data_IF_555707478300
#
_entry.id   IF_555707478300
#
_cell.length_a   1.000
_cell.length_b   1.000
_cell.length_c   1.000
_cell.angle_alpha   90.00
_cell.angle_beta   90.00
_cell.angle_gamma   90.00
#
_symmetry.space_group_name_H-M   'P 1'
#
loop_
_entity.id
_entity.type
_entity.pdbx_description
1 polymer ?
#
# COMPACT_ATOMS: atom_id res chain seq x y z
N UNK A 1 1.79 -6.61 -13.37
CA UNK A 1 2.25 -7.32 -11.81
C UNK A 1 2.62 -5.82 -11.15
N UNK A 2 1.89 -5.33 -10.36
CA UNK A 2 2.19 -4.35 -9.43
C UNK A 2 3.80 -4.64 -8.44
N UNK A 3 4.36 -3.93 -8.49
CA UNK A 3 5.39 -3.84 -7.62
C UNK A 3 6.06 -2.43 -6.52
N UNK A 4 6.07 -2.88 -5.14
CA UNK A 4 6.80 -1.51 -4.35
C UNK A 4 7.61 -2.20 -3.94
N UNK A 5 9.03 -1.39 -3.48
CA UNK A 5 10.04 -1.69 -3.11
C UNK A 5 10.50 -0.12 -1.81
N UNK A 6 10.59 -0.49 -1.05
CA UNK A 6 10.56 0.50 0.15
C UNK A 6 11.35 0.39 1.16
N UNK A 7 11.86 1.38 1.59
CA UNK A 7 13.11 0.90 2.30
C UNK A 7 12.29 1.81 3.91
N UNK A 8 12.61 1.01 4.93
CA UNK A 8 11.66 2.02 6.53
C UNK A 8 12.74 1.77 7.63
N UNK A 9 13.12 3.55 8.00
CA UNK A 9 13.94 3.89 8.83
C UNK A 9 13.24 4.85 9.68
N UNK A 10 12.65 4.27 11.09
CA UNK A 10 12.17 4.97 11.85
C UNK A 10 13.16 5.82 12.53
N UNK A 11 12.98 7.14 13.02
CA UNK A 11 14.17 8.05 13.43
C UNK A 11 14.75 8.87 12.24
N UNK A 12 15.21 8.74 10.94
CA UNK A 12 16.18 8.92 9.93
C UNK A 12 15.15 10.23 9.53
N UNK A 13 15.61 11.00 9.08
CA UNK A 13 15.30 12.66 8.16
C UNK A 13 14.21 11.79 6.89
N UNK A 14 14.15 10.73 6.28
CA UNK A 14 13.55 10.07 5.51
C UNK A 14 13.36 8.73 6.44
N UNK A 15 12.41 8.93 6.87
CA UNK A 15 11.64 7.79 7.43
C UNK A 15 11.55 6.68 6.32
N UNK A 16 10.87 6.69 5.30
CA UNK A 16 10.16 6.12 4.39
C UNK A 16 10.87 6.51 2.71
N UNK A 17 11.23 5.32 2.13
CA UNK A 17 11.54 5.97 0.97
C UNK A 17 10.92 4.79 -0.07
N UNK A 18 10.08 4.93 -1.06
CA UNK A 18 9.27 4.24 -1.83
C UNK A 18 9.28 4.20 -3.40
N UNK A 19 10.00 3.10 -3.76
CA UNK A 19 9.87 3.27 -5.31
C UNK A 19 8.73 2.08 -5.74
N UNK A 20 7.60 2.70 -6.36
CA UNK A 20 6.33 1.72 -7.33
C UNK A 20 6.09 1.13 -8.46
N UNK A 21 5.70 0.60 -9.01
CA UNK A 21 5.79 0.36 -10.55
C UNK A 21 3.37 -0.24 -9.91
N UNK A 22 2.89 0.92 -10.57
CA UNK A 22 1.54 0.17 -10.76
C UNK A 22 1.28 -0.60 -12.30
N UNK A 23 1.10 -2.05 -12.41
CA UNK A 23 0.40 -2.27 -13.45
C UNK A 23 -0.53 -2.90 -13.58
N UNK A 24 -1.33 -2.16 -14.48
CA UNK A 24 -3.10 -2.29 -14.52
C UNK A 24 -3.67 -2.45 -15.84
N UNK A 25 -4.67 -2.51 -16.23
CA UNK A 25 -5.21 -2.56 -17.40
C UNK A 25 -5.20 -0.85 -17.79
N UNK A 26 -4.76 -0.63 -19.53
CA UNK A 26 -4.77 0.69 -20.13
C UNK A 26 -6.18 1.55 -19.97
N UNK A 27 -7.28 0.23 -20.40
CA UNK A 27 -8.62 1.26 -20.33
C UNK A 27 -9.45 1.07 -18.62
N UNK A 28 -8.62 0.87 -17.87
CA UNK A 28 -9.12 1.21 -16.12
C UNK A 28 -8.72 2.91 -16.53
N UNK A 29 -9.73 3.84 -16.29
CA UNK A 29 -9.32 5.44 -16.04
C UNK A 29 -8.91 5.98 -14.93
N UNK A 30 -8.05 6.32 -14.71
CA UNK A 30 -7.28 6.98 -13.68
C UNK A 30 -7.05 8.71 -14.06
N UNK A 31 -6.94 9.50 -12.75
CA UNK A 31 -6.31 10.59 -12.62
C UNK A 31 -5.26 10.34 -11.83
N UNK A 32 -3.65 11.48 -12.55
CA UNK A 32 -2.75 11.36 -12.09
C UNK A 32 -2.45 11.86 -10.86
N UNK A 33 -1.30 11.38 -10.06
CA UNK A 33 -0.84 12.41 -8.84
C UNK A 33 -1.11 13.60 -8.47
N UNK A 34 -2.17 14.02 -7.58
CA UNK A 34 -2.64 15.34 -7.51
C UNK A 34 -3.44 15.68 -6.04
N UNK A 35 -3.42 16.92 -5.71
CA UNK A 35 -3.81 16.68 -4.50
C UNK A 35 -5.46 16.61 -4.91
N UNK A 36 -6.11 16.05 -3.74
CA UNK A 36 -7.30 15.76 -3.92
C UNK A 36 -8.36 17.18 -3.24
N UNK A 37 -9.30 17.21 -4.12
CA UNK A 37 -9.92 18.38 -3.96
C UNK A 37 -11.11 18.17 -2.89
N UNK A 38 -11.53 17.02 -2.84
CA UNK A 38 -12.53 16.20 -1.77
C UNK A 38 -11.97 15.71 -0.63
N UNK A 39 -10.36 15.82 -0.63
CA UNK A 39 -9.73 15.72 0.84
C UNK A 39 -8.57 16.58 0.90
N UNK A 40 -8.73 17.22 1.92
CA UNK A 40 -6.95 18.30 2.66
C UNK A 40 -6.26 17.79 2.75
N UNK A 41 -5.20 17.77 2.41
CA UNK A 41 -3.86 16.99 2.45
C UNK A 41 -3.54 15.69 2.15
N UNK A 42 -4.63 14.85 1.08
CA UNK A 42 -4.74 14.22 0.30
C UNK A 42 -3.96 14.09 -0.81
N UNK A 43 -2.92 13.50 -1.21
CA UNK A 43 -1.74 13.50 -2.12
C UNK A 43 -2.21 12.37 -3.04
N UNK A 44 -2.73 11.96 -4.08
CA UNK A 44 -2.60 10.25 -4.82
C UNK A 44 -3.09 10.65 -6.15
N UNK A 45 -3.09 9.52 -6.49
CA UNK A 45 -3.84 9.22 -8.44
C UNK A 45 -4.85 8.97 -7.56
N UNK A 46 -6.03 9.15 -8.89
CA UNK A 46 -7.85 8.63 -8.39
C UNK A 46 -8.05 7.57 -9.53
N UNK A 47 -8.52 6.18 -9.07
CA UNK A 47 -9.68 5.63 -9.87
C UNK A 47 -10.87 5.84 -10.06
N UNK A 48 -10.95 5.94 -11.43
CA UNK A 48 -12.25 7.02 -11.82
C UNK A 48 -13.33 6.10 -12.01
N UNK A 49 -12.98 4.18 -12.10
CA UNK A 49 -14.16 3.37 -11.99
C UNK A 49 -14.35 3.48 -10.81
N UNK A 50 -13.35 3.26 -9.36
CA UNK A 50 -14.09 2.61 -7.70
C UNK A 50 -13.79 3.88 -7.17
N UNK A 51 -13.81 4.96 -7.43
CA UNK A 51 -13.65 5.87 -6.60
C UNK A 51 -12.13 5.97 -5.81
N UNK A 52 -11.13 4.76 -5.55
CA UNK A 52 -10.68 4.87 -4.19
C UNK A 52 -8.71 5.03 -4.71
N UNK A 53 -7.61 4.53 -4.42
CA UNK A 53 -6.46 4.78 -5.09
C UNK A 53 -5.45 3.57 -4.50
N UNK A 54 -4.52 3.56 -4.70
CA UNK A 54 -3.20 2.66 -5.01
C UNK A 54 -2.64 2.84 -4.09
N UNK A 55 -1.93 4.26 -4.02
CA UNK A 55 -0.77 4.96 -3.30
C UNK A 55 -0.91 6.22 -3.64
N UNK A 56 -0.48 6.51 -2.07
CA UNK A 56 -0.81 8.20 -2.01
C UNK A 56 -0.57 8.56 -0.33
N UNK A 57 -0.12 10.00 -0.05
CA UNK A 57 0.09 10.71 1.17
C UNK A 57 -1.13 11.27 1.35
N UNK A 58 -1.23 11.67 3.05
CA UNK A 58 -2.18 12.26 3.55
C UNK A 58 -1.63 13.38 4.83
N UNK A 59 -2.80 13.86 5.58
CA UNK A 59 -2.20 15.05 6.70
C UNK A 59 -1.02 14.15 7.70
N UNK A 60 -0.68 15.22 8.45
CA UNK A 60 0.23 14.34 9.19
C UNK A 60 1.03 13.31 8.79
N UNK A 61 2.03 13.33 7.45
CA UNK A 61 2.44 12.20 6.88
C UNK A 61 1.68 10.50 7.23
N UNK A 62 0.76 10.73 6.88
CA UNK A 62 -0.21 9.42 6.51
C UNK A 62 0.43 8.83 5.07
N UNK A 63 0.51 7.37 5.32
CA UNK A 63 1.27 6.69 3.77
C UNK A 63 0.41 5.91 3.85
N UNK A 64 -0.38 5.33 2.34
CA UNK A 64 -0.72 4.05 2.44
C UNK A 64 -0.42 3.71 1.04
N UNK A 65 -0.33 2.66 0.69
CA UNK A 65 0.13 1.54 -0.50
C UNK A 65 -0.62 0.69 -0.44
N UNK A 66 -1.24 -0.03 -1.46
CA UNK A 66 -1.80 -1.20 -1.87
C UNK A 66 -1.49 -2.07 -3.09
N UNK A 67 -0.98 -3.23 -2.84
CA UNK A 67 -1.12 -4.29 -4.07
C UNK A 67 -1.85 -5.25 -3.84
N UNK A 68 -2.17 -6.11 -5.28
CA UNK A 68 -2.95 -6.67 -5.75
C UNK A 68 -2.72 -8.32 -4.66
N UNK A 69 -3.44 -8.99 -4.57
CA UNK A 69 -3.16 -10.63 -3.91
C UNK A 69 -3.21 -11.60 -5.51
N UNK A 70 -2.61 -12.11 -5.90
CA UNK A 70 -3.03 -13.32 -6.91
C UNK A 70 -3.24 -14.41 -6.41
N UNK A 71 -4.78 -14.59 -7.15
CA UNK A 71 -5.48 -16.09 -7.25
C UNK A 71 -6.16 -15.75 -7.90
N UNK A 72 -6.12 -16.82 -8.88
CA UNK A 72 -6.91 -17.31 -9.82
C UNK A 72 -8.75 -17.75 -9.77
N UNK A 73 -8.30 -18.48 -8.39
CA UNK A 73 -9.74 -19.27 -7.47
C UNK A 73 -10.56 -17.92 -7.00
N UNK A 74 -9.91 -16.94 -6.39
CA UNK A 74 -10.67 -15.84 -5.63
C UNK A 74 -11.60 -15.79 -6.56
N UNK A 75 -13.03 -15.27 -5.56
CA UNK A 75 -14.18 -14.64 -6.14
C UNK A 75 -13.83 -13.19 -6.13
N UNK A 76 -14.12 -11.94 -6.80
CA UNK A 76 -14.31 -11.03 -6.83
C UNK A 76 -15.13 -10.10 -5.60
N UNK A 77 -13.81 -9.62 -4.79
CA UNK A 77 -14.62 -9.15 -3.69
C UNK A 77 -15.68 -7.75 -3.70
N UNK A 78 -16.58 -7.49 -2.77
CA UNK A 78 -18.12 -6.81 -2.63
C UNK A 78 -17.71 -5.39 -3.11
N UNK A 79 -16.57 -4.99 -2.54
CA UNK A 79 -15.88 -3.61 -2.38
C UNK A 79 -14.59 -3.64 -2.75
N UNK A 80 -14.59 -2.42 -3.63
CA UNK A 80 -13.46 -2.20 -4.43
C UNK A 80 -11.65 -2.41 -3.14
N UNK A 81 -10.60 -2.27 -3.36
CA UNK A 81 -9.96 -2.42 -2.21
C UNK A 81 -9.07 -0.74 -2.20
N UNK A 82 -9.15 -0.31 -3.47
CA UNK A 82 -8.72 1.46 -3.40
C UNK A 82 -9.15 2.12 -2.39
N UNK A 83 -10.60 1.78 -2.09
CA UNK A 83 -11.08 2.82 -1.27
C UNK A 83 -10.35 2.30 0.27
N UNK A 84 -9.49 1.32 0.84
CA UNK A 84 -8.84 1.13 1.91
C UNK A 84 -7.81 2.18 1.92
N UNK A 85 -7.03 2.26 1.30
CA UNK A 85 -5.84 3.63 1.40
C UNK A 85 -6.72 4.48 1.07
N UNK A 86 -8.04 4.53 0.34
CA UNK A 86 -8.65 6.70 0.07
C UNK A 86 -9.03 6.61 1.77
N UNK A 87 -10.13 6.07 2.14
CA UNK A 87 -10.36 5.84 3.41
C UNK A 87 -9.22 5.98 4.83
N UNK A 88 -8.10 5.22 4.51
CA UNK A 88 -6.72 5.42 5.42
C UNK A 88 -6.12 7.32 5.61
N UNK A 89 -6.30 7.52 4.07
CA UNK A 89 -5.44 8.84 3.83
C UNK A 89 -6.44 10.14 4.24
N UNK A 90 -7.74 9.86 4.01
CA UNK A 90 -8.98 10.87 4.57
C UNK A 90 -9.00 11.18 6.13
N UNK A 91 -8.80 9.83 6.68
CA UNK A 91 -9.06 9.34 7.92
C UNK A 91 -7.71 10.23 8.81
N UNK A 92 -8.11 10.05 10.39
CA UNK A 92 -7.06 10.37 11.54
C UNK A 92 -6.90 9.28 11.78
N UNK A 93 -5.53 8.92 13.30
CA UNK A 93 -6.23 7.95 14.27
C UNK A 93 -4.88 7.07 13.81
N UNK A 94 -4.48 6.14 15.07
CA UNK A 94 -3.53 5.19 14.43
C UNK A 94 -3.58 4.17 13.91
N UNK A 95 -2.69 3.86 12.95
CA UNK A 95 -2.74 2.87 11.88
C UNK A 95 -2.84 1.41 12.49
N UNK A 96 -2.56 0.80 13.80
CA UNK A 96 -2.93 -0.22 13.94
C UNK A 96 -4.65 -0.26 14.54
N UNK A 97 -5.47 1.00 15.09
CA UNK A 97 -6.62 0.95 15.00
C UNK A 97 -7.45 0.91 13.36
N UNK A 98 -6.95 1.07 12.90
CA UNK A 98 -7.36 1.27 11.39
C UNK A 98 -7.38 -0.23 11.51
N UNK A 99 -6.26 -0.61 11.00
CA UNK A 99 -6.05 -1.93 10.50
C UNK A 99 -6.86 -3.19 11.47
N UNK A 100 -6.92 -2.76 12.45
CA UNK A 100 -8.26 -3.84 13.34
C UNK A 100 -9.66 -3.74 12.39
N UNK A 101 -10.09 -2.42 12.56
CA UNK A 101 -11.32 -2.28 11.77
C UNK A 101 -11.11 -3.08 10.11
N UNK A 102 -10.36 -2.78 9.42
CA UNK A 102 -9.72 -3.41 7.91
C UNK A 102 -10.33 -4.96 8.25
N UNK A 103 -9.48 -5.86 9.40
CA UNK A 103 -9.28 -7.38 9.46
C UNK A 103 -10.78 -7.36 9.69
N UNK A 104 -11.75 -7.13 10.47
CA UNK A 104 -13.13 -7.17 10.85
C UNK A 104 -13.63 -7.21 9.71
N UNK A 105 -13.45 -6.40 8.53
CA UNK A 105 -14.26 -6.43 7.34
C UNK A 105 -13.77 -6.90 5.66
N UNK A 106 -12.36 -7.54 6.26
CA UNK A 106 -11.31 -8.19 5.23
C UNK A 106 -12.29 -9.01 3.83
N UNK A 107 -13.40 -10.07 4.33
CA UNK A 107 -13.99 -10.83 3.79
C UNK A 107 -14.53 -10.14 2.60
N UNK A 108 -14.60 -8.98 2.61
CA UNK A 108 -15.81 -7.62 1.48
C UNK A 108 -14.83 -7.33 0.31
N UNK A 109 -13.90 -7.97 0.49
CA UNK A 109 -12.52 -7.21 -0.40
C UNK A 109 -11.75 -8.77 -1.02
N UNK A 110 -11.36 -8.35 -2.42
CA UNK A 110 -10.20 -9.95 -2.91
C UNK A 110 -9.53 -9.07 -2.27
N UNK A 111 -8.44 -10.35 -2.08
CA UNK A 111 -7.16 -10.50 -1.33
C UNK A 111 -5.83 -9.29 -2.10
N UNK A 112 -5.62 -8.72 -1.11
CA UNK A 112 -4.87 -7.80 -1.28
C UNK A 112 -3.28 -7.96 -0.20
N UNK A 113 -2.72 -6.75 -0.32
CA UNK A 113 -1.54 -6.16 0.33
C UNK A 113 -1.58 -4.86 1.04
N UNK A 114 -2.15 -4.61 2.03
CA UNK A 114 -2.40 -3.37 2.50
C UNK A 114 -1.00 -2.37 3.01
N UNK A 115 -0.59 -1.74 2.77
CA UNK A 115 0.99 -1.30 3.50
C UNK A 115 0.81 0.55 3.63
N UNK A 116 0.59 0.91 4.99
CA UNK A 116 -0.33 1.65 5.70
C UNK A 116 0.83 2.54 6.97
N UNK A 117 0.72 3.77 7.23
CA UNK A 117 1.91 4.05 8.38
C UNK A 117 1.81 5.47 8.21
N UNK A 118 2.65 6.61 9.47
CA UNK A 118 3.27 7.59 9.57
C UNK A 118 4.62 6.95 9.31
N UNK A 119 4.88 9.01 10.00
CA UNK A 119 6.42 9.41 10.04
C UNK A 119 7.32 7.84 11.08
N UNK A 120 6.46 7.55 11.90
CA UNK A 120 6.96 6.89 13.24
C UNK A 120 6.52 5.18 13.12
N UNK A 121 5.76 4.90 12.44
CA UNK A 121 5.40 3.02 12.41
C UNK A 121 5.14 3.00 11.04
N UNK A 122 5.32 1.91 10.79
CA UNK A 122 4.76 1.43 9.15
C UNK A 122 3.99 -0.08 9.44
N UNK A 123 3.01 -0.35 8.99
CA UNK A 123 2.44 -1.61 8.99
C UNK A 123 2.07 -1.91 7.92
N UNK A 124 1.97 -3.67 7.76
CA UNK A 124 1.73 -3.94 6.52
C UNK A 124 0.55 -5.03 6.84
N UNK A 125 -0.27 -5.63 6.21
CA UNK A 125 -1.47 -6.51 6.77
C UNK A 125 -2.02 -7.14 5.23
N UNK A 126 -1.64 -8.79 4.98
CA UNK A 126 -2.49 -9.19 4.46
C UNK A 126 -3.24 -10.43 4.60
N UNK A 127 -4.61 -10.42 4.45
CA UNK A 127 -5.72 -11.43 4.89
C UNK A 127 -5.34 -12.64 4.78
N UNK A 128 -4.50 -13.64 3.85
CA UNK A 128 -4.09 -15.12 3.75
C UNK A 128 -3.13 -15.10 4.33
N UNK A 129 -2.45 -14.13 5.61
CA UNK A 129 -0.74 -14.46 5.65
C UNK A 129 -1.40 -14.29 7.26
N UNK A 130 -1.88 -13.93 7.84
CA UNK A 130 -2.13 -13.40 9.28
C UNK A 130 -2.84 -11.36 9.33
N UNK A 131 -2.51 -11.71 10.96
CA UNK A 131 -3.18 -10.48 11.69
C UNK A 131 -2.07 -9.60 11.14
N UNK A 132 -2.37 -7.93 11.35
CA UNK A 132 -1.68 -6.85 10.84
C UNK A 132 -0.61 -6.97 11.54
N UNK A 133 0.92 -6.47 11.40
CA UNK A 133 2.32 -6.61 11.34
C UNK A 133 2.79 -5.26 11.39
N UNK A 134 3.04 -4.94 12.24
CA UNK A 134 4.15 -3.49 12.54
C UNK A 134 5.81 -4.40 11.83
N UNK A 135 5.87 -3.35 10.89
CA UNK A 135 7.29 -3.62 10.38
C UNK A 135 8.38 -2.81 10.88
N UNK A 136 9.35 -3.58 11.79
CA UNK A 136 10.81 -3.34 12.53
C UNK A 136 11.50 -2.40 11.14
N UNK A 137 12.41 -1.78 10.70
CA UNK A 137 13.24 -0.92 10.14
C UNK A 137 13.91 -2.06 9.25
N UNK A 138 14.01 -1.47 7.96
CA UNK A 138 14.49 -3.11 6.81
C UNK A 138 13.97 -2.30 5.62
N UNK A 139 14.88 -2.94 4.49
CA UNK A 139 14.59 -3.06 3.19
C UNK A 139 13.24 -3.90 2.84
N UNK A 140 12.10 -3.86 2.24
CA UNK A 140 11.40 -4.74 2.00
C UNK A 140 11.42 -4.69 0.37
N UNK A 141 10.25 -5.87 -0.06
CA UNK A 141 9.56 -5.60 -1.49
C UNK A 141 8.36 -6.34 -0.93
N UNK A 142 7.26 -5.62 -1.84
CA UNK A 142 6.09 -6.13 -2.21
C UNK A 142 5.65 -6.08 -3.58
N UNK A 143 5.02 -7.58 -3.92
CA UNK A 143 4.42 -7.52 -5.18
C UNK A 143 3.02 -7.83 -5.13
N UNK A 144 2.60 -9.32 -6.80
CA UNK A 144 1.25 -9.85 -5.94
C UNK A 144 1.17 -10.79 -5.30
N UNK A 145 1.98 -10.91 -4.14
CA UNK A 145 1.95 -12.28 -3.39
C UNK A 145 2.33 -11.93 -1.91
N UNK A 146 2.54 -12.49 -0.81
CA UNK A 146 2.58 -11.93 0.65
C UNK A 146 4.30 -11.44 0.49
N UNK A 147 4.67 -10.35 1.63
CA UNK A 147 5.79 -9.93 1.63
C UNK A 147 6.96 -10.62 1.27
N UNK A 148 8.18 -9.97 0.87
CA UNK A 148 9.50 -10.33 0.70
C UNK A 148 9.14 -11.80 -0.05
N UNK A 149 7.59 -12.32 -0.81
CA UNK A 149 8.36 -13.50 -1.77
C UNK A 149 9.24 -13.23 -2.73
N UNK A 150 10.04 -14.19 -3.15
CA UNK A 150 11.23 -13.97 -4.15
C UNK A 150 10.86 -13.74 -5.45
N UNK A 151 10.06 -12.93 -5.86
CA UNK A 151 10.00 -12.71 -7.20
C UNK A 151 11.37 -12.49 -7.99
N UNK A 152 11.57 -12.93 -8.89
CA UNK A 152 13.51 -12.30 -9.61
C UNK A 152 13.00 -10.58 -10.19
N UNK A 153 12.01 -9.99 -10.36
CA UNK A 153 11.69 -8.21 -10.95
C UNK A 153 12.29 -7.96 -9.20
N UNK A 154 11.40 -8.00 -8.22
CA UNK A 154 11.30 -8.01 -6.85
C UNK A 154 12.97 -8.22 -6.29
N UNK A 155 13.14 -9.61 -6.53
CA UNK A 155 15.13 -9.21 -5.87
C UNK A 155 15.34 -8.61 -6.11
N UNK A 156 16.16 -8.06 -8.13
CA UNK A 156 16.49 -7.25 -8.37
C UNK A 156 15.66 -5.94 -7.91
N UNK A 157 14.82 -5.06 -8.15
CA UNK A 157 14.27 -3.96 -7.57
C UNK A 157 15.10 -3.66 -6.01
N UNK A 158 15.09 -4.66 -5.38
CA UNK A 158 15.19 -4.07 -3.64
C UNK A 158 16.45 -3.95 -3.58
N UNK A 159 17.04 -4.92 -4.32
CA UNK A 159 19.11 -5.07 -4.26
C UNK A 159 19.31 -3.59 -5.04
N UNK A 160 19.05 -3.28 -6.28
CA UNK A 160 18.93 -2.09 -6.61
C UNK A 160 19.00 -1.19 -5.28
N UNK A 161 17.34 -0.97 -5.06
CA UNK A 161 17.31 0.09 -3.57
C UNK A 161 18.24 0.24 -2.65
N UNK A 162 18.52 -0.99 -2.40
CA UNK A 162 19.70 -1.20 -1.27
C UNK A 162 21.32 -0.96 -1.49
N UNK A 163 21.28 -0.81 -2.75
CA UNK A 163 22.78 0.00 -3.66
C UNK A 163 22.69 1.10 -3.25
N UNK A 164 21.75 1.84 -3.25
CA UNK A 164 21.74 3.48 -3.50
C UNK A 164 21.27 3.90 -2.29
N UNK A 165 20.95 3.06 -0.93
CA UNK A 165 21.12 3.84 0.24
C UNK A 165 22.58 3.41 0.88
N UNK A 166 23.44 3.00 -0.02
CA UNK A 166 24.92 2.62 1.00
C UNK A 166 25.39 3.55 0.53
#
# INVERSE_FOLDING_TARGET
MCLIVFAWQPGHALPLLVAANRDEFYARPSLPLAAWEDAEGVFAGRDLEAGGTWLGLGPAGRFAALTNVRDPSQALGKRSRGELVADFLRGGGNPADYLAQVAGRAADYSGFNLLIGDRHQLWHYNPRVGPPRLLPAGIYGLSNAALDTPWPKLLKARAALAERLA
#
